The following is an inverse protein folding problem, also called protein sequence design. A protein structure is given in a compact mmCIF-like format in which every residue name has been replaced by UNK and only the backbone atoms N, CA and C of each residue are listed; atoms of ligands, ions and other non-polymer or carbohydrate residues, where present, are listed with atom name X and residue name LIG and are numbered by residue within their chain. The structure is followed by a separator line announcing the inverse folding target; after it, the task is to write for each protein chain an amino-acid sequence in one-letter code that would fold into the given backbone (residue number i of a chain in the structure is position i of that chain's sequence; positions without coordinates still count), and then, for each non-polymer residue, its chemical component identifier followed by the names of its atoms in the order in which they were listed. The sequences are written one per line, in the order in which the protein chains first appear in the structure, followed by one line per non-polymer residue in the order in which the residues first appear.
data_IF_701696783620
#
_entry.id   IF_701696783620
#
_cell.length_a   1.000
_cell.length_b   1.000
_cell.length_c   1.000
_cell.angle_alpha   90.00
_cell.angle_beta   90.00
_cell.angle_gamma   90.00
#
_symmetry.space_group_name_H-M   'P 1'
#
loop_
_entity.id
_entity.type
_entity.pdbx_description
1 polymer ?
#
# COMPACT_ATOMS: atom_id res chain seq x y z
N UNK A 1 20.50 -20.85 18.24
CA UNK A 1 19.87 -19.60 19.36
C UNK A 1 19.71 -18.45 18.75
N UNK A 2 18.60 -18.03 18.83
CA UNK A 2 17.91 -16.71 19.54
C UNK A 2 18.80 -15.08 19.56
N UNK A 3 18.56 -14.70 18.20
CA UNK A 3 17.28 -13.69 18.03
C UNK A 3 17.80 -12.15 19.21
N UNK A 4 18.18 -11.39 18.92
CA UNK A 4 17.32 -10.21 19.74
C UNK A 4 17.78 -8.58 19.45
N UNK A 5 17.88 -7.43 18.81
CA UNK A 5 17.01 -6.44 18.85
C UNK A 5 17.15 -6.01 20.35
N UNK A 6 17.30 -4.70 20.16
CA UNK A 6 16.98 -3.24 20.96
C UNK A 6 17.19 -2.53 19.43
N UNK A 7 16.63 -1.12 19.03
CA UNK A 7 15.87 -0.34 19.50
C UNK A 7 16.35 0.55 20.37
N UNK A 8 16.04 1.75 19.85
CA UNK A 8 15.86 2.88 20.37
C UNK A 8 16.57 3.84 21.83
N UNK A 9 16.68 5.33 21.45
CA UNK A 9 16.69 6.11 22.47
C UNK A 9 17.62 7.24 21.72
N UNK A 10 17.95 8.44 22.47
CA UNK A 10 15.93 9.59 22.46
C UNK A 10 16.94 10.92 22.68
N UNK A 11 15.99 11.83 22.30
CA UNK A 11 15.86 13.20 22.68
C UNK A 11 14.67 13.63 22.28
N UNK A 12 13.85 13.68 22.48
CA UNK A 12 13.25 13.82 23.82
C UNK A 12 12.58 15.05 24.23
N UNK A 13 11.39 16.12 23.79
CA UNK A 13 10.49 17.11 24.37
C UNK A 13 9.61 16.32 24.07
N UNK A 14 8.93 15.11 24.78
CA UNK A 14 7.70 14.77 25.12
C UNK A 14 7.18 16.06 26.01
N UNK A 15 6.50 17.03 25.31
CA UNK A 15 6.08 17.97 25.69
C UNK A 15 4.11 18.01 26.07
N UNK A 16 3.90 17.53 26.56
CA UNK A 16 2.28 17.88 27.46
C UNK A 16 2.17 19.08 27.18
N UNK A 17 1.70 19.50 25.69
CA UNK A 17 0.68 20.64 25.83
C UNK A 17 -0.21 21.04 25.73
N UNK A 18 -1.70 21.32 26.42
CA UNK A 18 -2.28 21.52 26.57
C UNK A 18 -2.93 22.70 25.77
N UNK A 19 -3.52 22.39 24.50
CA UNK A 19 -4.85 23.09 23.76
C UNK A 19 -4.13 24.30 23.15
N UNK A 20 -3.70 24.53 22.05
CA UNK A 20 -2.60 25.38 21.18
C UNK A 20 -2.96 25.39 19.77
N UNK A 21 -2.52 26.34 18.66
CA UNK A 21 -3.02 26.71 17.66
C UNK A 21 -1.67 27.39 16.91
N UNK A 22 -0.69 26.10 16.60
CA UNK A 22 0.56 26.57 16.45
C UNK A 22 0.67 27.39 14.90
N UNK A 23 1.60 28.22 14.24
CA UNK A 23 1.51 28.21 13.09
C UNK A 23 2.94 27.82 12.75
N UNK A 24 3.21 27.18 11.50
CA UNK A 24 4.84 26.91 11.00
C UNK A 24 4.63 27.73 9.81
N UNK A 25 5.86 28.14 9.42
CA UNK A 25 6.04 28.54 7.79
C UNK A 25 7.81 27.81 7.38
N UNK A 26 7.72 27.41 6.20
CA UNK A 26 8.73 26.60 5.77
C UNK A 26 9.88 27.35 4.69
N UNK A 27 10.84 27.62 4.57
CA UNK A 27 11.45 28.47 3.62
C UNK A 27 12.11 27.45 2.93
N UNK A 28 11.96 26.83 1.71
CA UNK A 28 13.24 26.28 1.28
C UNK A 28 14.15 27.21 0.31
N UNK A 29 15.29 27.16 0.34
CA UNK A 29 16.17 28.34 -0.35
C UNK A 29 16.89 27.13 -1.07
N UNK A 30 16.22 27.11 -2.68
CA UNK A 30 16.92 26.29 -3.28
C UNK A 30 17.83 27.12 -4.09
N UNK A 31 18.19 28.17 -4.16
CA UNK A 31 18.92 28.83 -5.11
C UNK A 31 20.73 28.74 -4.85
N UNK A 32 20.95 27.53 -4.45
CA UNK A 32 22.32 26.47 -4.35
C UNK A 32 22.30 25.82 -5.01
N UNK A 33 23.59 25.40 -6.11
CA UNK A 33 23.66 24.13 -6.59
C UNK A 33 24.18 23.41 -5.60
N UNK A 34 23.44 22.22 -5.75
CA UNK A 34 24.13 20.79 -4.58
C UNK A 34 23.84 20.35 -3.32
N UNK A 35 22.92 21.85 -2.91
CA UNK A 35 21.82 21.43 -1.49
C UNK A 35 20.71 22.86 -1.34
N UNK A 36 20.05 22.38 -0.29
CA UNK A 36 18.87 23.50 0.00
C UNK A 36 19.32 23.33 1.31
N UNK A 37 18.61 24.97 1.55
CA UNK A 37 18.83 25.60 3.28
C UNK A 37 17.18 25.71 3.26
N UNK A 38 16.82 24.74 4.29
CA UNK A 38 15.76 24.49 4.83
C UNK A 38 15.57 25.38 6.51
N UNK A 39 14.74 26.27 6.01
CA UNK A 39 14.58 27.58 7.48
C UNK A 39 12.76 26.89 7.95
N UNK A 40 13.16 26.51 9.13
CA UNK A 40 11.44 26.16 9.76
C UNK A 40 11.38 27.64 10.85
N UNK A 41 10.14 27.87 10.50
CA UNK A 41 9.73 28.78 11.82
C UNK A 41 8.25 28.16 12.64
N UNK A 42 8.93 27.98 13.91
CA UNK A 42 7.53 28.13 14.86
C UNK A 42 7.33 29.31 15.50
N UNK A 43 6.36 29.32 15.52
CA UNK A 43 5.26 30.67 15.72
C UNK A 43 4.51 30.32 17.01
N UNK A 44 5.01 31.15 18.02
CA UNK A 44 4.16 30.92 19.65
C UNK A 44 3.59 32.38 20.26
N UNK A 45 2.57 32.31 20.64
CA UNK A 45 1.86 33.70 21.67
C UNK A 45 2.58 33.53 22.88
N UNK A 46 2.58 34.84 23.44
CA UNK A 46 3.05 34.88 24.91
C UNK A 46 3.26 33.85 25.66
N UNK A 47 1.55 33.18 25.76
CA UNK A 47 1.08 32.02 26.86
C UNK A 47 1.75 30.87 26.77
N UNK A 48 1.80 30.53 25.19
CA UNK A 48 2.00 29.18 24.78
C UNK A 48 3.92 29.65 25.14
N UNK A 49 4.47 30.41 24.98
CA UNK A 49 6.22 30.16 25.06
C UNK A 49 6.44 29.97 26.84
N UNK A 50 5.44 30.70 27.72
CA UNK A 50 5.68 30.58 29.14
C UNK A 50 5.09 28.88 29.22
N UNK A 51 4.36 28.75 28.71
CA UNK A 51 4.06 26.96 29.29
C UNK A 51 5.49 25.99 28.17
N UNK A 52 5.76 26.30 27.44
CA UNK A 52 6.71 26.05 27.26
C UNK A 52 8.15 25.59 27.63
N UNK A 53 8.49 27.02 27.99
CA UNK A 53 9.66 27.40 28.82
C UNK A 53 10.08 28.73 29.67
N UNK A 54 10.38 28.56 30.50
CA UNK A 54 10.45 29.80 31.99
C UNK A 54 11.54 30.58 30.90
N UNK A 55 12.39 30.32 30.42
CA UNK A 55 13.41 30.91 29.05
C UNK A 55 13.19 31.74 27.91
N UNK A 56 12.02 32.99 28.07
CA UNK A 56 12.02 33.36 26.41
C UNK A 56 12.65 34.09 26.00
N UNK A 57 14.06 33.74 26.27
CA UNK A 57 15.04 34.66 26.01
C UNK A 57 15.72 33.83 24.09
N UNK A 58 15.07 32.83 24.19
CA UNK A 58 15.43 31.61 23.08
C UNK A 58 14.24 31.92 21.80
N UNK A 59 13.41 32.82 22.09
CA UNK A 59 12.39 33.25 20.95
C UNK A 59 12.72 34.74 20.52
N UNK A 60 12.47 34.89 19.35
CA UNK A 60 12.61 36.20 18.80
C UNK A 60 11.12 36.87 18.73
N UNK A 61 11.04 38.08 19.24
CA UNK A 61 9.63 38.48 19.09
C UNK A 61 9.51 39.27 17.50
N UNK A 62 8.07 38.61 17.21
CA UNK A 62 7.65 39.23 15.79
C UNK A 62 6.29 39.75 15.87
N UNK A 63 5.85 40.60 14.84
CA UNK A 63 4.52 40.94 14.96
C UNK A 63 4.39 40.55 13.36
N UNK A 64 3.30 39.44 12.90
CA UNK A 64 3.05 39.28 12.05
C UNK A 64 1.41 40.07 11.52
N UNK A 65 1.12 39.75 9.84
CA UNK A 65 0.19 40.18 9.64
C UNK A 65 -1.26 41.14 9.84
N UNK A 66 -1.55 39.71 10.77
CA UNK A 66 -2.53 39.87 11.84
C UNK A 66 -2.97 40.80 12.98
N UNK A 67 -1.84 41.34 13.06
CA UNK A 67 -1.26 42.19 13.93
C UNK A 67 -0.76 41.66 15.51
N UNK A 68 -0.91 41.13 15.42
CA UNK A 68 -0.35 40.32 16.83
C UNK A 68 1.13 39.66 17.09
N UNK A 69 1.63 40.01 18.05
CA UNK A 69 2.61 39.63 18.60
C UNK A 69 2.94 37.92 18.68
N UNK A 70 3.92 37.10 17.68
CA UNK A 70 4.31 35.79 18.19
C UNK A 70 5.93 36.15 18.99
N UNK A 71 6.13 34.57 19.41
CA UNK A 71 7.53 34.66 19.88
C UNK A 71 7.96 33.24 19.09
N UNK A 72 8.57 33.74 17.99
CA UNK A 72 9.28 32.70 16.90
C UNK A 72 10.36 31.75 17.26
N UNK A 73 10.70 30.84 17.17
CA UNK A 73 12.06 29.60 17.35
C UNK A 73 11.98 29.59 15.67
N UNK A 74 13.46 29.79 15.15
CA UNK A 74 13.94 29.24 13.92
C UNK A 74 14.58 28.09 14.06
N UNK A 75 14.83 26.90 13.48
CA UNK A 75 15.98 25.81 12.65
C UNK A 75 16.27 26.13 11.27
N UNK A 76 17.03 25.61 11.39
CA UNK A 76 17.79 26.06 9.86
C UNK A 76 18.51 24.29 9.83
N UNK A 77 18.46 24.37 8.64
CA UNK A 77 19.60 22.92 8.37
C UNK A 77 19.45 22.72 6.76
N UNK A 78 20.76 22.48 6.97
CA UNK A 78 21.57 22.08 5.20
C UNK A 78 20.84 20.26 5.02
N UNK A 79 20.38 20.63 3.76
CA UNK A 79 20.22 19.39 3.18
C UNK A 79 20.54 19.11 1.88
N UNK A 80 21.15 17.96 1.42
CA UNK A 80 21.58 17.60 -0.01
C UNK A 80 20.03 17.49 -0.63
N UNK A 81 20.03 17.78 -2.15
CA UNK A 81 19.04 17.48 -2.61
C UNK A 81 18.34 15.76 -2.58
N UNK A 82 19.66 14.98 -2.50
CA UNK A 82 19.68 13.54 -2.31
C UNK A 82 18.90 13.25 -1.19
N UNK A 83 19.33 14.14 0.27
CA UNK A 83 18.93 13.44 1.36
C UNK A 83 17.44 14.20 1.37
N UNK A 84 16.99 15.22 0.92
CA UNK A 84 15.17 15.33 0.93
C UNK A 84 14.71 14.46 -0.34
N UNK A 85 15.09 13.89 -1.34
CA UNK A 85 14.63 12.37 -2.09
C UNK A 85 14.25 11.85 -1.68
N UNK A 86 15.22 11.05 -0.59
CA UNK A 86 15.02 9.90 -0.17
C UNK A 86 13.90 9.42 0.55
N UNK A 87 12.85 9.99 0.18
CA UNK A 87 11.38 9.25 0.76
C UNK A 87 10.44 9.96 -0.45
N UNK A 88 10.83 10.61 -1.47
CA UNK A 88 9.89 10.95 -2.58
C UNK A 88 9.41 9.95 -3.30
N UNK A 89 8.16 8.81 -3.06
CA UNK A 89 7.90 8.33 -4.38
C UNK A 89 7.53 8.16 -5.97
N UNK A 90 7.95 9.75 -6.30
CA UNK A 90 8.17 10.37 -7.78
C UNK A 90 9.80 10.62 -8.07
N UNK A 91 10.67 10.19 -7.26
CA UNK A 91 12.25 10.16 -7.03
C UNK A 91 13.02 11.33 -7.69
N UNK A 92 12.13 12.38 -7.98
CA UNK A 92 13.22 13.30 -9.05
C UNK A 92 13.22 14.81 -8.41
N UNK A 93 14.19 15.01 -7.98
CA UNK A 93 14.44 16.66 -7.77
C UNK A 93 15.63 16.99 -9.29
N UNK A 94 15.41 18.06 -10.24
CA UNK A 94 16.71 18.71 -10.41
C UNK A 94 16.41 20.20 -9.47
N UNK A 95 17.23 20.64 -9.29
CA UNK A 95 17.59 21.87 -8.98
C UNK A 95 16.40 23.11 -9.08
N UNK A 96 16.01 22.48 -10.98
CA UNK A 96 15.00 23.61 -11.60
C UNK A 96 13.99 22.85 -11.06
N UNK A 97 13.01 21.69 -10.27
CA UNK A 97 11.84 21.29 -10.68
C UNK A 97 11.76 20.64 -9.17
N UNK A 98 10.67 20.83 -8.59
CA UNK A 98 10.24 20.62 -7.03
C UNK A 98 8.98 20.43 -7.13
N UNK A 99 8.85 18.53 -6.62
CA UNK A 99 7.33 18.14 -6.60
C UNK A 99 7.52 17.51 -4.93
N UNK A 100 6.49 17.86 -4.45
CA UNK A 100 6.48 17.47 -2.82
C UNK A 100 4.99 16.92 -2.77
N UNK A 101 5.00 15.34 -2.47
CA UNK A 101 3.87 14.70 -2.14
C UNK A 101 3.26 15.33 -0.79
N UNK A 102 1.75 15.77 -1.22
CA UNK A 102 1.08 15.99 0.17
C UNK A 102 0.77 15.32 0.77
N UNK A 103 1.29 14.01 0.67
CA UNK A 103 0.41 12.82 1.43
C UNK A 103 0.06 12.43 2.76
N UNK A 104 -1.27 12.45 2.64
CA UNK A 104 -2.16 13.00 4.26
C UNK A 104 -1.54 12.83 5.27
N UNK A 105 -1.41 14.11 5.99
CA UNK A 105 -1.70 14.15 7.51
C UNK A 105 -2.93 13.25 7.65
N UNK A 106 -2.40 11.79 8.58
CA UNK A 106 -3.80 10.76 7.96
C UNK A 106 -5.11 11.25 8.99
N UNK A 107 -6.08 11.48 8.05
CA UNK A 107 -7.17 11.75 8.70
C UNK A 107 -8.00 10.15 9.27
N UNK A 108 -7.19 9.47 9.63
CA UNK A 108 -7.35 8.62 10.86
C UNK A 108 -6.94 8.78 11.89
N UNK A 109 -7.81 9.13 12.89
CA UNK A 109 -7.97 8.89 14.44
C UNK A 109 -8.14 7.30 14.54
N UNK A 110 -7.46 6.48 15.67
CA UNK A 110 -7.16 5.11 15.66
C UNK A 110 -7.64 5.22 17.03
N UNK A 111 -8.59 5.52 17.98
CA UNK A 111 -9.31 5.52 19.25
C UNK A 111 -9.11 4.74 20.22
N UNK A 112 -8.43 4.05 19.89
CA UNK A 112 -7.83 2.73 21.11
C UNK A 112 -6.23 2.57 21.49
N UNK A 113 -5.58 3.82 21.78
CA UNK A 113 -4.25 3.68 22.66
C UNK A 113 -4.69 4.47 23.64
N UNK A 114 -4.97 4.11 24.94
CA UNK A 114 -5.47 3.98 26.36
C UNK A 114 -3.93 5.36 26.62
N UNK A 115 -3.81 6.92 25.95
CA UNK A 115 -3.24 7.98 26.51
C UNK A 115 -3.99 9.05 26.03
N UNK A 116 -5.44 9.16 25.62
CA UNK A 116 -6.01 9.71 24.48
C UNK A 116 -6.04 11.52 25.03
N UNK A 117 -5.42 12.22 24.77
CA UNK A 117 -6.20 13.53 24.00
C UNK A 117 -5.08 14.57 23.05
N UNK A 118 -5.16 13.78 21.48
CA UNK A 118 -4.48 14.47 20.49
C UNK A 118 -5.59 13.91 19.16
N UNK A 119 -6.43 13.62 19.15
CA UNK A 119 -7.61 13.62 18.04
C UNK A 119 -7.72 15.05 17.52
N UNK A 120 -8.02 16.31 17.91
CA UNK A 120 -8.39 17.52 16.95
C UNK A 120 -7.10 18.29 16.59
N UNK A 121 -5.57 18.07 17.05
CA UNK A 121 -4.51 18.99 16.55
C UNK A 121 -3.91 18.89 15.48
N UNK A 122 -4.48 17.83 14.57
CA UNK A 122 -4.04 18.17 13.20
C UNK A 122 -4.88 18.88 11.93
N UNK A 123 -5.99 18.85 11.92
CA UNK A 123 -6.62 19.82 11.22
C UNK A 123 -6.99 21.31 11.43
N UNK A 124 -6.46 21.80 12.69
CA UNK A 124 -5.77 23.42 12.53
C UNK A 124 -4.57 24.15 11.88
N UNK A 125 -3.46 23.17 11.38
CA UNK A 125 -2.00 23.91 11.73
C UNK A 125 -2.42 24.55 10.01
N UNK A 126 -2.03 25.53 10.12
CA UNK A 126 -1.61 26.37 8.79
C UNK A 126 -0.24 26.27 8.28
N UNK A 127 0.04 25.62 7.19
CA UNK A 127 1.52 25.82 6.73
C UNK A 127 1.56 26.39 5.79
N UNK A 128 2.39 27.24 5.78
CA UNK A 128 3.09 28.30 4.69
C UNK A 128 4.27 27.80 4.21
N UNK A 129 4.38 27.72 3.05
CA UNK A 129 5.19 26.90 2.06
C UNK A 129 6.10 28.23 1.07
N UNK A 130 6.90 28.52 1.44
CA UNK A 130 7.80 29.20 0.40
C UNK A 130 9.17 28.51 -0.25
N UNK A 131 9.16 28.86 -1.60
CA UNK A 131 10.32 28.42 -2.15
C UNK A 131 10.56 29.37 -2.79
N UNK A 132 12.14 29.67 -2.94
CA UNK A 132 12.87 30.43 -3.97
C UNK A 132 13.83 29.71 -4.41
N UNK A 133 14.07 30.47 -5.45
CA UNK A 133 14.55 29.66 -6.86
C UNK A 133 15.64 31.20 -7.61
N UNK A 134 16.55 30.14 -8.22
CA UNK A 134 17.61 30.98 -9.27
C UNK A 134 17.16 30.90 -10.34
N UNK A 135 15.92 30.93 -10.86
CA UNK A 135 15.54 30.76 -12.50
C UNK A 135 14.10 31.80 -12.30
N UNK A 136 12.94 31.88 -13.27
CA UNK A 136 12.25 32.43 -13.44
C UNK A 136 11.07 30.87 -13.24
N UNK A 137 10.31 31.12 -12.33
CA UNK A 137 8.82 30.40 -12.24
C UNK A 137 8.05 30.35 -13.42
N UNK A 138 8.12 29.62 -14.44
CA UNK A 138 6.75 29.87 -15.30
C UNK A 138 5.52 28.81 -15.19
N UNK A 139 5.94 27.80 -14.67
CA UNK A 139 4.25 27.17 -13.74
C UNK A 139 4.15 26.85 -12.85
N UNK A 140 3.45 26.32 -11.95
CA UNK A 140 3.28 26.35 -10.38
C UNK A 140 1.55 26.22 -10.11
N UNK A 141 1.00 25.45 -9.37
CA UNK A 141 -0.12 25.55 -8.40
C UNK A 141 -0.12 26.23 -7.57
N UNK A 142 0.63 26.63 -6.87
CA UNK A 142 1.21 28.12 -6.25
C UNK A 142 1.20 29.64 -6.41
N UNK A 143 0.96 30.44 -5.70
CA UNK A 143 1.06 32.10 -6.16
C UNK A 143 2.63 32.31 -6.40
N UNK A 144 2.95 33.39 -7.87
CA UNK A 144 4.36 33.59 -7.64
C UNK A 144 4.60 35.07 -7.63
N UNK A 145 5.51 34.89 -7.02
CA UNK A 145 5.60 36.92 -6.42
C UNK A 145 6.17 37.20 -7.83
N UNK A 146 6.62 38.46 -7.49
CA UNK A 146 6.35 39.62 -8.68
C UNK A 146 7.69 39.54 -9.49
N UNK A 147 8.71 38.73 -8.89
CA UNK A 147 10.18 38.68 -9.44
C UNK A 147 10.20 37.23 -9.92
N UNK A 148 9.32 36.71 -10.25
CA UNK A 148 9.17 35.06 -10.34
C UNK A 148 9.93 34.21 -9.64
N UNK A 149 10.68 34.52 -8.71
CA UNK A 149 11.77 33.57 -8.53
C UNK A 149 11.28 32.66 -7.30
N UNK A 150 10.00 33.42 -6.09
CA UNK A 150 9.15 32.68 -5.18
C UNK A 150 8.06 32.14 -5.60
N UNK A 151 7.72 30.68 -4.67
CA UNK A 151 6.46 30.52 -5.02
C UNK A 151 5.37 30.31 -3.35
N UNK A 152 4.69 30.79 -3.60
CA UNK A 152 3.85 30.68 -2.19
C UNK A 152 2.82 29.77 -2.34
N UNK A 153 3.02 28.91 -0.93
CA UNK A 153 1.40 28.15 -0.90
C UNK A 153 0.99 27.88 0.25
N UNK A 154 -0.42 28.18 0.45
CA UNK A 154 -1.37 28.09 1.64
C UNK A 154 -1.56 26.48 1.85
N UNK A 155 -1.42 25.85 2.57
CA UNK A 155 -1.39 24.12 2.72
C UNK A 155 -2.58 24.14 3.69
N UNK A 156 -3.54 24.05 2.92
CA UNK A 156 -4.92 23.83 4.37
C UNK A 156 -5.30 22.72 4.29
N UNK A 157 -4.20 21.31 4.45
CA UNK A 157 -4.18 19.98 4.72
C UNK A 157 -5.14 19.32 3.49
N UNK A 158 -4.76 19.91 2.19
CA UNK A 158 -5.29 19.47 1.26
C UNK A 158 -4.91 19.94 -0.09
N UNK A 159 -4.73 20.05 -1.49
CA UNK A 159 -5.23 20.46 -2.53
C UNK A 159 -5.96 19.18 -3.49
N UNK A 160 -6.92 19.50 -4.40
CA UNK A 160 -7.09 18.24 -5.70
C UNK A 160 -6.52 17.15 -5.70
N UNK A 161 -4.79 17.93 -6.34
CA UNK A 161 -4.21 16.95 -6.92
C UNK A 161 -3.21 16.05 -6.42
N UNK A 162 -3.04 16.53 -4.70
CA UNK A 162 -1.89 15.95 -4.13
C UNK A 162 -0.53 16.01 -4.07
N UNK A 163 -0.44 16.78 -4.91
CA UNK A 163 1.23 17.62 -4.93
C UNK A 163 1.65 18.85 -4.84
N UNK A 164 2.34 19.55 -4.62
CA UNK A 164 2.69 21.12 -5.10
C UNK A 164 3.75 20.99 -6.09
N UNK A 165 3.60 21.72 -6.95
CA UNK A 165 4.92 21.60 -7.85
C UNK A 165 5.37 22.91 -8.28
N UNK A 166 6.51 23.23 -8.68
CA UNK A 166 7.60 24.64 -9.80
C UNK A 166 8.23 23.73 -10.88
N UNK A 167 7.76 24.83 -11.84
CA UNK A 167 8.39 24.15 -12.60
C UNK A 167 9.17 25.82 -13.33
N UNK A 168 10.69 25.93 -13.68
CA UNK A 168 11.58 27.49 -13.89
C UNK A 168 11.78 26.78 -15.47
N UNK A 169 12.29 28.33 -16.46
CA UNK A 169 12.55 27.52 -17.78
C UNK A 169 13.80 26.79 -17.70
N UNK A 170 14.36 26.38 -17.24
CA UNK A 170 15.18 25.16 -17.81
C UNK A 170 14.86 23.74 -16.62
N UNK A 171 13.92 24.12 -16.16
CA UNK A 171 12.77 22.78 -15.88
C UNK A 171 11.96 22.50 -15.92
N UNK A 172 11.53 22.92 -17.46
CA UNK A 172 10.83 22.72 -18.19
C UNK A 172 11.42 22.13 -19.05
N UNK A 173 12.23 21.13 -19.48
CA UNK A 173 12.10 20.37 -20.33
C UNK A 173 10.50 20.09 -20.63
N UNK A 174 10.42 20.38 -22.02
CA UNK A 174 8.91 19.06 -22.60
C UNK A 174 8.97 18.27 -21.78
N UNK A 175 8.38 17.72 -20.74
CA UNK A 175 8.07 16.63 -20.52
C UNK A 175 7.63 15.57 -21.32
N UNK A 176 8.33 15.28 -22.45
CA UNK A 176 7.68 14.30 -23.68
C UNK A 176 6.27 13.70 -22.62
N UNK A 177 5.26 14.30 -23.67
CA UNK A 177 4.18 13.84 -22.78
C UNK A 177 3.80 12.01 -22.75
N UNK A 178 3.81 11.83 -21.68
CA UNK A 178 4.01 10.32 -21.30
C UNK A 178 3.10 9.44 -22.26
N UNK A 179 3.21 9.06 -23.35
CA UNK A 179 1.86 8.42 -24.25
C UNK A 179 1.66 6.70 -23.85
N UNK A 180 2.62 6.39 -23.09
CA UNK A 180 2.95 4.80 -22.51
C UNK A 180 1.97 4.43 -21.45
N UNK A 181 0.90 3.83 -22.06
CA UNK A 181 0.04 3.57 -20.55
C UNK A 181 0.60 2.32 -19.43
N UNK A 182 0.06 2.68 -18.22
CA UNK A 182 0.46 1.58 -17.25
C UNK A 182 0.75 -0.05 -17.88
N UNK A 183 1.86 -0.97 -17.41
CA UNK A 183 1.98 -2.06 -17.73
C UNK A 183 1.27 -3.29 -16.23
N UNK A 184 -0.03 -3.88 -16.36
CA UNK A 184 -0.25 -4.64 -15.46
C UNK A 184 -0.22 -6.31 -15.72
N UNK A 185 0.92 -6.87 -14.96
CA UNK A 185 0.95 -8.25 -15.81
C UNK A 185 1.29 -8.81 -14.47
N UNK A 186 1.99 -10.30 -14.29
CA UNK A 186 2.21 -11.33 -13.40
C UNK A 186 1.17 -12.03 -12.90
N UNK A 187 0.05 -12.21 -14.00
CA UNK A 187 -1.15 -12.92 -14.21
C UNK A 187 -1.92 -12.73 -15.08
N UNK A 188 -2.36 -14.01 -15.58
CA UNK A 188 -3.00 -14.46 -16.60
C UNK A 188 -4.70 -13.66 -16.80
N UNK A 189 -4.86 -13.22 -17.66
CA UNK A 189 -6.16 -12.37 -17.65
C UNK A 189 -7.45 -13.78 -17.56
N UNK A 190 -8.45 -13.00 -16.92
CA UNK A 190 -9.77 -14.38 -16.55
C UNK A 190 -9.23 -15.43 -15.79
N UNK A 191 -8.42 -15.92 -15.37
CA UNK A 191 -7.89 -16.78 -14.73
C UNK A 191 -8.52 -16.83 -13.77
N UNK A 192 -9.27 -17.75 -12.45
CA UNK A 192 -9.40 -17.74 -11.32
C UNK A 192 -7.73 -17.79 -10.27
N UNK A 193 -7.66 -17.18 -8.92
CA UNK A 193 -6.82 -16.65 -8.43
C UNK A 193 -7.49 -16.26 -6.92
N UNK A 194 -6.35 -16.96 -6.25
CA UNK A 194 -6.56 -16.66 -4.65
C UNK A 194 -6.17 -15.62 -3.74
N UNK A 195 -5.29 -15.89 -3.11
CA UNK A 195 -4.52 -14.92 -1.69
C UNK A 195 -3.13 -14.98 -2.79
N UNK A 196 -2.64 -15.94 -2.83
CA UNK A 196 -1.21 -16.23 -3.21
C UNK A 196 -1.33 -15.76 -4.51
N UNK A 197 -2.03 -16.11 -5.42
CA UNK A 197 -2.26 -15.10 -6.76
C UNK A 197 -2.13 -13.74 -6.52
N UNK A 198 -2.64 -13.20 -6.02
CA UNK A 198 -3.39 -11.80 -5.75
C UNK A 198 -1.33 -11.27 -5.35
N UNK A 199 -0.58 -11.97 -5.23
CA UNK A 199 0.80 -11.43 -4.82
C UNK A 199 1.33 -11.35 -5.81
N UNK A 200 0.78 -11.81 -6.99
CA UNK A 200 2.13 -11.67 -8.70
C UNK A 200 1.30 -10.78 -8.98
N UNK A 201 0.58 -9.81 -8.83
CA UNK A 201 0.22 -9.07 -9.49
C UNK A 201 1.48 -7.89 -9.34
N UNK A 202 1.71 -7.67 -10.63
CA UNK A 202 2.68 -6.14 -11.27
C UNK A 202 2.27 -5.07 -12.02
N UNK A 203 2.16 -3.94 -10.84
CA UNK A 203 2.08 -2.79 -12.22
C UNK A 203 3.47 -1.97 -11.73
N UNK A 204 3.30 -1.03 -12.75
CA UNK A 204 4.67 -0.21 -13.44
C UNK A 204 4.33 0.51 -14.58
N UNK A 205 4.95 1.59 -14.80
CA UNK A 205 4.90 2.55 -16.05
C UNK A 205 6.25 3.04 -16.32
N UNK A 206 6.74 3.32 -17.29
CA UNK A 206 7.84 3.96 -17.73
C UNK A 206 8.10 4.88 -16.78
N UNK A 207 7.36 6.35 -16.70
CA UNK A 207 7.67 7.04 -15.59
C UNK A 207 7.26 6.97 -14.65
N UNK A 208 5.70 7.06 -13.97
CA UNK A 208 5.31 6.79 -12.46
C UNK A 208 3.85 7.10 -12.50
N UNK A 209 3.57 6.06 -11.37
CA UNK A 209 1.54 5.72 -11.61
C UNK A 209 1.15 7.22 -10.65
N UNK A 210 0.06 7.55 -11.01
CA UNK A 210 -0.68 8.24 -10.55
C UNK A 210 -1.27 7.93 -9.33
N UNK A 211 -2.34 6.50 -10.05
CA UNK A 211 -3.28 5.82 -9.48
C UNK A 211 -3.20 4.37 -9.59
N UNK A 212 -3.60 3.43 -8.63
CA UNK A 212 -3.80 2.37 -8.53
C UNK A 212 -4.83 1.70 -7.72
N UNK A 213 -6.53 1.66 -8.65
CA UNK A 213 -7.58 0.83 -7.89
C UNK A 213 -7.83 -0.12 -8.52
N UNK A 214 -8.38 -1.22 -7.43
CA UNK A 214 -9.56 -2.34 -7.70
C UNK A 214 -10.90 -2.16 -7.43
N UNK A 215 -11.62 -2.59 -8.59
CA UNK A 215 -12.76 -2.24 -8.02
C UNK A 215 -13.78 -0.77 -7.53
N UNK A 216 -12.66 0.45 -8.44
CA UNK A 216 -12.86 1.85 -7.56
C UNK A 216 -12.40 2.22 -6.34
N UNK A 217 -11.78 1.11 -5.38
CA UNK A 217 -10.80 0.98 -4.45
C UNK A 217 -9.48 1.40 -4.49
N UNK A 218 -9.07 2.23 -3.69
CA UNK A 218 -7.42 2.68 -4.15
C UNK A 218 -6.81 1.04 -3.12
N UNK A 219 -5.78 0.53 -3.81
CA UNK A 219 -4.60 -0.30 -3.77
C UNK A 219 -3.38 0.69 -3.39
N UNK A 220 -2.55 -0.33 -2.28
CA UNK A 220 -1.33 0.22 -1.80
C UNK A 220 -0.47 -0.20 -2.20
N UNK A 221 0.94 0.25 -2.54
CA UNK A 221 1.88 -0.13 -2.95
C UNK A 221 2.43 -1.03 -1.75
N UNK A 222 3.77 -1.58 -1.75
CA UNK A 222 4.18 -2.58 -1.00
C UNK A 222 5.18 -3.36 -1.52
N UNK A 223 6.75 -2.24 -1.08
CA UNK A 223 8.08 -2.66 -1.68
C UNK A 223 8.52 -3.65 -0.67
N UNK A 224 9.57 -4.69 -1.01
CA UNK A 224 9.58 -6.12 -0.19
C UNK A 224 11.31 -6.66 -0.90
N UNK A 225 12.34 -6.71 -0.24
CA UNK A 225 13.25 -7.28 -0.58
C UNK A 225 13.23 -9.18 -0.85
N UNK A 226 12.96 -9.34 -1.72
CA UNK A 226 13.20 -11.04 -1.94
C UNK A 226 14.81 -11.39 -3.23
N UNK A 227 15.65 -12.19 -2.38
CA UNK A 227 16.72 -12.42 -2.93
C UNK A 227 17.86 -11.47 -3.29
N UNK A 228 17.66 -10.89 -2.83
CA UNK A 228 18.09 -9.29 -3.14
C UNK A 228 17.66 -7.81 -4.25
N UNK A 229 16.39 -8.24 -4.78
CA UNK A 229 16.15 -7.74 -5.27
C UNK A 229 14.75 -6.50 -4.61
N UNK A 230 14.41 -5.85 -5.05
CA UNK A 230 13.55 -5.23 -4.38
C UNK A 230 12.08 -5.14 -5.12
N UNK A 231 11.26 -5.67 -5.34
CA UNK A 231 10.11 -5.89 -5.65
C UNK A 231 8.95 -5.75 -4.78
N UNK A 232 7.74 -4.02 -5.93
CA UNK A 232 7.23 -3.77 -5.44
C UNK A 232 5.21 -4.69 -5.87
N UNK A 233 4.74 -4.44 -4.83
CA UNK A 233 3.22 -5.39 -5.17
C UNK A 233 2.18 -4.06 -4.91
N UNK A 234 1.08 -4.29 -4.95
CA UNK A 234 0.46 -3.53 -5.44
C UNK A 234 -1.29 -4.46 -4.57
N UNK A 235 -1.75 -4.13 -3.95
CA UNK A 235 -2.94 -4.58 -3.01
C UNK A 235 -3.84 -3.91 -2.20
N UNK A 236 -5.01 -4.15 -2.09
CA UNK A 236 -6.26 -3.93 -0.90
C UNK A 236 -5.72 -3.69 0.45
N UNK A 237 -5.61 -2.67 1.08
CA UNK A 237 -5.07 -2.57 2.53
C UNK A 237 -6.11 -4.37 2.84
N UNK A 238 -7.11 -4.55 2.13
CA UNK A 238 -8.06 -5.57 3.14
C UNK A 238 -8.40 -6.57 2.18
N UNK A 239 -7.61 -7.52 2.39
CA UNK A 239 -8.75 -8.88 1.36
C UNK A 239 -9.52 -8.45 1.19
N UNK A 240 -10.67 -8.40 2.12
CA UNK A 240 -12.25 -8.81 2.09
C UNK A 240 -12.69 -7.88 0.77
N UNK A 241 -11.97 -6.52 0.51
CA UNK A 241 -12.52 -5.72 -0.57
C UNK A 241 -12.65 -6.40 -1.67
N UNK A 242 -12.22 -7.43 -2.06
CA UNK A 242 -11.70 -8.22 -3.31
C UNK A 242 -13.12 -9.25 -3.54
N UNK A 243 -13.99 -9.01 -4.61
CA UNK A 243 -14.80 -9.46 -4.60
C UNK A 243 -15.48 -10.70 -4.95
N UNK A 244 -15.77 -11.85 -4.57
CA UNK A 244 -15.57 -13.40 -5.23
C UNK A 244 -16.39 -13.32 -6.62
N UNK A 245 -15.51 -14.00 -7.65
CA UNK A 245 -15.37 -13.37 -8.75
C UNK A 245 -15.04 -12.66 -9.68
N UNK A 246 -15.75 -11.72 -10.19
CA UNK A 246 -15.10 -10.43 -11.62
C UNK A 246 -14.40 -9.11 -10.14
N UNK A 247 -13.25 -9.32 -10.32
CA UNK A 247 -12.77 -8.11 -10.15
C UNK A 247 -11.94 -6.95 -11.29
N UNK A 248 -11.95 -5.70 -11.30
CA UNK A 248 -11.04 -5.24 -12.38
C UNK A 248 -10.24 -4.29 -11.66
N UNK A 249 -8.98 -4.09 -11.69
CA UNK A 249 -7.81 -3.50 -11.71
C UNK A 249 -7.83 -1.79 -12.54
N UNK A 250 -7.46 -1.22 -12.37
CA UNK A 250 -7.50 0.17 -13.28
C UNK A 250 -6.06 0.82 -12.65
N UNK A 251 -5.34 1.31 -13.56
CA UNK A 251 -3.90 1.85 -13.22
C UNK A 251 -3.90 3.51 -14.33
N UNK A 252 -3.46 3.98 -13.43
CA UNK A 252 -3.39 5.31 -14.37
C UNK A 252 -1.93 5.97 -14.13
N UNK A 253 -1.28 6.59 -15.08
CA UNK A 253 -0.16 7.18 -14.84
C UNK A 253 -0.28 9.40 -14.62
N UNK A 254 0.86 9.78 -14.83
CA UNK A 254 0.82 11.34 -14.20
C UNK A 254 0.23 12.30 -15.12
N UNK A 255 0.74 11.39 -16.68
CA UNK A 255 0.12 12.27 -17.91
C UNK A 255 -1.22 11.82 -18.30
N UNK A 256 -2.41 10.86 -17.50
CA UNK A 256 -3.87 10.68 -17.37
C UNK A 256 -3.82 9.05 -18.73
N UNK A 257 -2.84 8.65 -19.32
CA UNK A 257 -2.83 6.85 -19.84
C UNK A 257 -3.07 6.30 -18.82
N UNK A 258 -4.15 5.24 -19.40
CA UNK A 258 -4.85 3.97 -18.71
C UNK A 258 -4.64 2.41 -18.84
N UNK A 259 -4.75 1.99 -17.80
CA UNK A 259 -4.65 0.25 -17.62
C UNK A 259 -5.88 -0.27 -17.01
N UNK A 260 -6.39 -1.36 -18.04
CA UNK A 260 -7.36 -1.82 -16.93
C UNK A 260 -7.17 -3.65 -17.45
N UNK A 261 -7.19 -4.46 -16.37
CA UNK A 261 -7.01 -6.00 -16.26
C UNK A 261 -7.93 -6.60 -15.39
N UNK A 262 -8.60 -7.42 -15.29
CA UNK A 262 -9.48 -8.32 -14.96
C UNK A 262 -9.12 -9.72 -14.78
N UNK A 263 -9.62 -10.19 -13.35
CA UNK A 263 -9.21 -11.36 -12.83
C UNK A 263 -10.63 -11.71 -12.52
N UNK A 264 -10.14 -13.19 -11.65
CA UNK A 264 -11.49 -13.85 -11.07
C UNK A 264 -11.24 -14.13 -9.76
N UNK A 265 -11.37 -13.53 -8.56
CA UNK A 265 -10.82 -14.17 -7.36
C UNK A 265 -11.52 -15.18 -6.87
N UNK A 266 -11.17 -16.09 -6.04
CA UNK A 266 -11.89 -17.30 -5.45
C UNK A 266 -10.68 -17.16 -4.30
N UNK A 267 -11.01 -17.09 -2.99
CA UNK A 267 -10.69 -17.25 -1.64
C UNK A 267 -11.13 -18.83 -0.96
N UNK A 268 -11.83 -19.12 -1.55
CA UNK A 268 -12.72 -20.43 -0.09
C UNK A 268 -12.35 -21.69 -1.19
N UNK A 269 -11.84 -22.20 -0.09
CA UNK A 269 -11.71 -23.86 -0.68
C UNK A 269 -12.76 -24.76 -1.19
N UNK A 270 -12.08 -25.78 -1.58
CA UNK A 270 -13.37 -26.76 -1.73
C UNK A 270 -14.02 -27.25 -0.68
N UNK A 271 -15.24 -28.11 -0.77
CA UNK A 271 -15.84 -28.39 0.49
C UNK A 271 -16.07 -30.29 0.29
N UNK A 272 -14.71 -30.85 1.17
CA UNK A 272 -15.27 -32.60 1.14
C UNK A 272 -16.34 -32.92 2.41
N UNK A 273 -17.25 -33.98 1.50
CA UNK A 273 -18.73 -34.33 2.19
C UNK A 273 -18.28 -35.81 2.04
N UNK A 274 -18.61 -36.77 3.52
CA UNK A 274 -19.18 -38.26 3.16
C UNK A 274 -17.67 -38.93 3.82
N UNK A 275 -16.65 -38.27 4.09
CA UNK A 275 -15.49 -38.88 4.70
C UNK A 275 -15.08 -37.80 5.71
N UNK A 276 -14.34 -38.62 6.40
CA UNK A 276 -13.89 -38.08 7.83
C UNK A 276 -12.13 -37.82 7.72
N UNK A 277 -11.63 -37.19 8.91
CA UNK A 277 -10.38 -37.65 8.83
C UNK A 277 -10.61 -38.53 10.46
N UNK A 278 -9.14 -39.89 10.01
CA UNK A 278 -9.05 -41.02 10.23
C UNK A 278 -9.91 -42.41 10.34
N UNK A 279 -10.72 -42.01 9.40
CA UNK A 279 -11.63 -42.66 9.00
C UNK A 279 -10.85 -44.60 8.62
N UNK A 280 -11.28 -45.49 9.46
CA UNK A 280 -11.20 -47.02 8.28
C UNK A 280 -12.33 -47.32 7.48
N UNK A 281 -11.78 -48.26 6.45
CA UNK A 281 -11.84 -48.35 5.39
C UNK A 281 -11.68 -50.04 5.53
N UNK A 282 -12.09 -51.45 4.90
CA UNK A 282 -12.20 -52.14 4.93
C UNK A 282 -10.90 -52.90 3.36
N UNK A 283 -10.71 -53.20 3.18
CA UNK A 283 -9.78 -54.05 1.47
C UNK A 283 -10.80 -54.39 1.24
N UNK A 284 -10.37 -54.03 -0.49
CA UNK A 284 -11.19 -54.48 -1.25
C UNK A 284 -12.79 -53.60 -1.42
N UNK A 285 -13.61 -52.73 -0.44
CA UNK A 285 -14.24 -52.00 -0.38
C UNK A 285 -14.10 -50.80 -0.87
N UNK A 286 -15.33 -50.18 -1.87
CA UNK A 286 -15.22 -48.77 -2.76
C UNK A 286 -15.25 -47.65 -0.97
N UNK A 287 -14.17 -46.83 -1.26
CA UNK A 287 -14.15 -45.37 -0.97
C UNK A 287 -15.26 -44.44 -1.42
N UNK A 288 -15.78 -44.09 -0.72
CA UNK A 288 -16.93 -42.92 -1.66
C UNK A 288 -16.88 -41.74 -0.85
N UNK A 289 -16.87 -40.50 -1.51
CA UNK A 289 -17.17 -39.00 -1.03
C UNK A 289 -17.11 -38.30 -2.25
N UNK A 290 -17.25 -37.03 -1.72
CA UNK A 290 -18.01 -35.63 -2.42
C UNK A 290 -17.38 -34.77 -2.28
N UNK A 291 -17.04 -34.18 -3.17
CA UNK A 291 -16.38 -32.65 -3.36
C UNK A 291 -16.73 -31.81 -4.17
N UNK A 292 -17.05 -30.78 -3.96
CA UNK A 292 -17.97 -29.32 -4.40
C UNK A 292 -16.91 -28.12 -4.22
N UNK A 293 -17.26 -27.15 -5.20
CA UNK A 293 -16.51 -26.29 -5.04
C UNK A 293 -17.60 -25.10 -5.61
N UNK A 294 -18.25 -23.72 -4.94
CA UNK A 294 -19.35 -22.25 -5.75
C UNK A 294 -18.28 -22.03 -6.46
N UNK A 295 -16.87 -21.48 -6.49
CA UNK A 295 -17.09 -19.99 -6.86
C UNK A 295 -15.71 -20.37 -8.69
N UNK A 296 -14.90 -21.14 -8.32
CA UNK A 296 -13.70 -21.68 -9.47
C UNK A 296 -14.06 -22.94 -10.48
N UNK A 297 -14.41 -24.16 -9.13
CA UNK A 297 -14.63 -25.53 -9.75
C UNK A 297 -13.39 -26.19 -9.58
N UNK A 298 -13.38 -27.45 -9.28
CA UNK A 298 -12.63 -28.72 -9.19
C UNK A 298 -11.78 -28.59 -10.53
N UNK A 299 -10.23 -28.24 -10.10
CA UNK A 299 -9.45 -28.31 -10.68
C UNK A 299 -8.84 -29.75 -10.82
N UNK A 300 -8.54 -30.54 -9.66
CA UNK A 300 -7.88 -31.86 -9.47
C UNK A 300 -8.22 -32.71 -7.87
N UNK A 301 -8.24 -33.82 -8.05
CA UNK A 301 -8.69 -34.89 -6.94
C UNK A 301 -6.67 -35.41 -6.64
N UNK A 302 -6.25 -35.48 -5.87
CA UNK A 302 -4.96 -36.37 -5.15
C UNK A 302 -5.25 -37.16 -4.38
N UNK A 303 -4.01 -37.80 -4.04
CA UNK A 303 -3.80 -39.13 -2.59
C UNK A 303 -2.46 -39.10 -2.58
N UNK A 304 -2.11 -39.09 -1.66
CA UNK A 304 -0.74 -40.15 -0.86
C UNK A 304 -1.37 -41.37 -0.55
N UNK A 305 -0.90 -42.19 -0.98
CA UNK A 305 -0.66 -43.61 -0.35
C UNK A 305 0.59 -44.37 0.64
N UNK A 306 0.64 -44.38 1.82
CA UNK A 306 1.54 -44.84 2.72
C UNK A 306 2.74 -44.18 2.61
N UNK A 307 2.41 -42.45 2.73
CA UNK A 307 3.31 -41.91 2.47
C UNK A 307 4.42 -41.58 1.36
N UNK A 308 4.04 -42.35 0.40
CA UNK A 308 4.42 -42.35 -0.87
C UNK A 308 4.56 -40.66 -1.82
N UNK A 309 4.56 -40.60 -3.47
CA UNK A 309 4.69 -39.22 -3.98
C UNK A 309 2.89 -39.02 -3.58
N UNK A 310 2.33 -38.20 -4.51
CA UNK A 310 1.52 -37.91 -4.48
C UNK A 310 0.74 -38.21 -6.32
N UNK A 311 -0.05 -39.19 -5.78
CA UNK A 311 -1.00 -39.77 -6.86
C UNK A 311 -2.37 -38.82 -7.36
N UNK A 312 -2.44 -38.24 -8.89
CA UNK A 312 -3.71 -38.14 -9.71
C UNK A 312 -5.22 -38.96 -9.27
N UNK A 313 -5.93 -38.46 -8.62
CA UNK A 313 -7.28 -39.52 -8.73
C UNK A 313 -7.21 -39.73 -10.82
N UNK A 314 -7.68 -40.28 -10.90
CA UNK A 314 -7.64 -40.67 -12.50
C UNK A 314 -9.34 -40.61 -12.89
N UNK A 315 -9.14 -39.82 -14.31
CA UNK A 315 -11.30 -39.21 -14.25
C UNK A 315 -12.12 -40.27 -14.41
N UNK A 316 -12.04 -41.45 -14.72
CA UNK A 316 -12.75 -42.90 -14.74
C UNK A 316 -13.44 -42.91 -13.21
N UNK A 317 -12.56 -42.66 -12.22
CA UNK A 317 -13.16 -42.56 -10.46
C UNK A 317 -13.72 -41.17 -10.16
N UNK A 318 -14.13 -39.95 -10.84
CA UNK A 318 -14.77 -38.77 -10.57
C UNK A 318 -15.79 -38.88 -11.45
N UNK A 319 -17.29 -38.72 -10.82
CA UNK A 319 -18.40 -38.83 -11.65
C UNK A 319 -19.01 -37.17 -11.48
N UNK A 320 -19.60 -36.64 -12.05
CA UNK A 320 -19.95 -35.15 -12.02
C UNK A 320 -21.51 -35.56 -11.44
N UNK A 321 -21.84 -35.09 -10.39
CA UNK A 321 -22.85 -34.87 -9.88
C UNK A 321 -23.83 -33.28 -10.52
N UNK A 322 -25.30 -33.69 -10.49
CA UNK A 322 -25.78 -32.92 -11.29
C UNK A 322 -25.92 -31.16 -10.96
N UNK A 323 -26.10 -31.00 -12.05
CA UNK A 323 -25.34 -29.07 -11.33
C UNK A 323 -26.47 -27.95 -11.27
N UNK A 324 -25.92 -27.36 -10.92
CA UNK A 324 -26.95 -25.88 -9.89
C UNK A 324 -25.86 -25.04 -9.15
N UNK A 325 -26.21 -24.54 -7.68
CA UNK A 325 -25.54 -24.57 -6.79
C UNK A 325 -23.93 -24.75 -6.28
N UNK A 326 -23.44 -25.01 -7.87
CA UNK A 326 -21.97 -25.50 -7.86
C UNK A 326 -21.30 -25.35 -8.82
N UNK A 327 -20.07 -24.42 -8.88
CA UNK A 327 -19.33 -24.58 -10.39
C UNK A 327 -18.74 -26.20 -10.81
N UNK A 328 -18.48 -26.45 -9.48
CA UNK A 328 -17.71 -28.17 -9.35
C UNK A 328 -18.26 -29.05 -8.45
N UNK A 329 -19.39 -30.06 -8.83
CA UNK A 329 -19.06 -31.14 -7.85
C UNK A 329 -19.46 -32.42 -8.36
N UNK A 330 -18.75 -32.92 -7.53
CA UNK A 330 -18.01 -34.42 -7.94
C UNK A 330 -18.28 -35.48 -6.74
N UNK A 331 -18.36 -36.91 -7.48
CA UNK A 331 -18.46 -38.17 -6.51
C UNK A 331 -17.41 -38.74 -6.87
N UNK A 332 -16.42 -38.96 -6.09
CA UNK A 332 -15.25 -39.47 -6.09
C UNK A 332 -15.49 -41.04 -5.43
N UNK A 333 -15.01 -41.79 -6.61
CA UNK A 333 -15.07 -43.35 -5.82
C UNK A 333 -13.89 -44.11 -6.47
N UNK A 334 -13.24 -44.73 -5.37
CA UNK A 334 -11.84 -45.87 -5.49
C UNK A 334 -11.86 -46.33 -4.44
N UNK A 335 -10.76 -47.74 -4.78
CA UNK A 335 -10.75 -49.31 -4.21
C UNK A 335 -9.25 -49.49 -4.29
N UNK A 336 -8.76 -49.98 -2.61
CA UNK A 336 -7.71 -50.41 -2.67
C UNK A 336 -7.76 -51.83 -2.18
N UNK A 337 -6.95 -52.63 -2.72
CA UNK A 337 -7.02 -54.00 -2.39
C UNK A 337 -5.96 -54.34 -1.22
N UNK A 338 -5.52 -53.88 -0.87
CA UNK A 338 -3.78 -53.78 0.08
C UNK A 338 -4.60 -52.93 1.42
N UNK A 339 -4.27 -53.43 2.50
CA UNK A 339 -3.91 -52.55 3.26
C UNK A 339 -3.32 -51.00 3.42
N UNK A 340 -3.62 -50.22 3.84
CA UNK A 340 -2.46 -48.72 3.17
C UNK A 340 -3.08 -47.58 4.09
N UNK A 341 -2.28 -46.49 4.31
CA UNK A 341 -2.55 -45.36 4.65
C UNK A 341 -3.19 -43.91 3.76
N UNK A 342 -3.90 -43.29 3.82
CA UNK A 342 -4.36 -42.48 2.81
C UNK A 342 -5.02 -41.11 3.28
N UNK A 343 -4.11 -40.41 2.52
CA UNK A 343 -4.01 -38.82 3.08
C UNK A 343 -4.58 -38.11 1.59
N UNK A 344 -5.76 -37.42 1.08
CA UNK A 344 -6.42 -36.76 -0.02
C UNK A 344 -6.82 -34.91 0.29
N UNK A 345 -6.02 -34.86 -1.35
CA UNK A 345 -6.34 -33.61 -1.25
C UNK A 345 -7.21 -33.00 -2.66
N UNK A 346 -7.40 -32.16 -2.23
CA UNK A 346 -8.70 -31.20 -3.91
C UNK A 346 -8.44 -29.86 -3.73
N UNK A 347 -8.00 -29.81 -5.09
CA UNK A 347 -8.06 -28.68 -5.44
C UNK A 347 -8.56 -27.80 -6.53
N UNK A 348 -9.22 -26.35 -5.84
CA UNK A 348 -9.97 -25.30 -7.16
C UNK A 348 -8.70 -24.98 -8.17
N UNK A 349 -10.06 -24.42 -8.62
CA UNK A 349 -9.33 -23.74 -10.35
C UNK A 349 -8.52 -22.35 -9.89
N UNK A 350 -8.50 -21.84 -8.47
CA UNK A 350 -7.97 -20.40 -8.18
C UNK A 350 -6.54 -20.85 -6.92
N UNK A 351 -6.55 -22.39 -6.84
CA UNK A 351 -5.77 -22.98 -6.49
C UNK A 351 -5.68 -23.50 -4.35
N UNK A 352 -6.90 -22.93 -4.60
CA UNK A 352 -7.39 -22.93 -2.71
C UNK A 352 -7.23 -24.68 -2.53
N UNK A 353 -7.40 -25.36 -1.29
CA UNK A 353 -6.84 -26.69 -1.02
C UNK A 353 -7.67 -27.27 -0.37
N UNK A 354 -8.38 -28.14 0.19
CA UNK A 354 -8.94 -28.83 1.15
C UNK A 354 -7.65 -30.26 1.33
N UNK A 355 -8.46 -30.45 2.77
CA UNK A 355 -7.36 -31.98 2.66
C UNK A 355 -8.40 -33.16 3.96
N UNK A 356 -8.33 -33.97 3.58
CA UNK A 356 -8.87 -35.21 4.62
C UNK A 356 -7.45 -36.00 5.06
N UNK A 357 -7.03 -36.21 6.30
CA UNK A 357 -5.62 -36.86 6.20
C UNK A 357 -6.17 -38.32 7.90
N UNK A 358 -5.12 -39.10 7.86
CA UNK A 358 -5.52 -40.28 8.72
C UNK A 358 -6.15 -41.47 7.81
N UNK A 359 -6.56 -41.41 6.59
CA UNK A 359 -7.64 -42.73 6.29
C UNK A 359 -6.79 -43.98 6.29
N UNK A 360 -7.59 -45.04 6.74
CA UNK A 360 -6.53 -46.09 7.12
C UNK A 360 -7.76 -47.37 6.06
N UNK A 361 -7.30 -48.38 5.28
CA UNK A 361 -7.32 -49.30 5.09
C UNK A 361 -7.33 -50.54 5.19
N UNK A 362 -7.73 -51.46 6.08
CA UNK A 362 -7.49 -53.25 6.78
C UNK A 362 -7.66 -53.58 5.76
#
# INVERSE_FOLDING_TARGET
MKAKKVLALGLGAGLIISMCGCRYDYTYDLSSTGAAKIMQFAYYTEDEVKQLSSDTSKYEKVTLEDGKTYYMKSEIEDKSYDELNAGLETGIMKPNLVYVPCDKIDEQTNSNSESSSVPDLYNAMKINMTYMLNEDVIETNGEVSEDKRSVYYDYKGKTAEGYLYIYTASGKNEIDTDTTAPVIGGIKKSKYINNLGLKKIRISDNLALKSVTCNGIDMKSYTYNLEGKQVRHWMLKDMSQYKQGKNKIVATDLSGNKSSFTFKYDSVPPVIKKIKNYQTYYSGKKITFYVKDKTSGISKVTYFKDYGKEKKVAKKYIKKVKKGKYKGYYKVTLKFNSPCYLKFYVYDKAGNTSEIYGCNVI
#
